data_IF_006663948736
#
_entry.id   IF_006663948736
#
_cell.length_a   1.000
_cell.length_b   1.000
_cell.length_c   1.000
_cell.angle_alpha   90.00
_cell.angle_beta   90.00
_cell.angle_gamma   90.00
#
_symmetry.space_group_name_H-M   'P 1'
#
loop_
_entity.id
_entity.type
_entity.pdbx_description
1 polymer ?
#
# COMPACT_ATOMS: atom_id res chain seq x y z
N UNK A 1 4.66 1.35 23.08
CA UNK A 1 5.73 2.71 23.09
C UNK A 1 4.99 3.82 22.04
N UNK A 2 4.75 4.64 22.17
CA UNK A 2 3.91 5.83 21.16
C UNK A 2 5.31 6.18 20.94
N UNK A 3 5.59 6.24 19.19
CA UNK A 3 6.09 6.69 18.54
C UNK A 3 6.37 8.50 18.13
N UNK A 4 7.34 8.77 18.05
CA UNK A 4 7.46 10.33 17.43
C UNK A 4 7.04 9.95 15.84
N UNK A 5 6.65 11.55 15.13
CA UNK A 5 6.78 11.00 13.74
C UNK A 5 7.80 10.80 12.81
N UNK A 6 8.92 10.79 13.38
CA UNK A 6 9.96 10.39 12.39
C UNK A 6 9.94 8.57 12.39
N UNK A 7 9.61 8.26 13.98
CA UNK A 7 10.01 6.79 14.26
C UNK A 7 8.90 6.42 13.40
N UNK A 8 7.75 6.98 13.14
CA UNK A 8 6.31 6.46 12.49
C UNK A 8 6.31 6.63 11.27
N UNK A 9 7.37 7.01 10.75
CA UNK A 9 7.53 7.10 9.46
C UNK A 9 8.70 6.26 9.02
N UNK A 10 9.49 6.04 9.77
CA UNK A 10 10.35 4.77 9.56
C UNK A 10 10.09 3.46 9.57
N UNK A 11 9.06 3.36 10.40
CA UNK A 11 8.34 2.18 10.54
C UNK A 11 7.24 1.73 9.82
N UNK A 12 6.46 2.77 9.46
CA UNK A 12 5.58 2.24 7.64
C UNK A 12 5.79 2.76 6.47
N UNK A 13 7.57 3.03 6.52
CA UNK A 13 7.85 3.61 5.33
C UNK A 13 7.35 4.70 4.59
N UNK A 14 6.35 5.51 5.55
CA UNK A 14 6.28 6.83 4.64
C UNK A 14 6.91 7.94 5.05
N UNK A 15 6.81 8.81 4.52
CA UNK A 15 8.00 10.21 4.39
C UNK A 15 6.96 10.64 5.28
N UNK A 16 7.69 11.51 6.30
CA UNK A 16 7.05 12.28 7.08
C UNK A 16 6.04 13.68 6.60
N UNK A 17 6.49 14.17 5.23
CA UNK A 17 5.67 14.85 4.44
C UNK A 17 4.18 13.83 4.21
N UNK A 18 3.96 12.90 4.22
CA UNK A 18 2.96 11.80 3.71
C UNK A 18 2.30 11.98 5.19
N UNK A 19 2.75 11.52 6.50
CA UNK A 19 1.82 11.56 7.60
C UNK A 19 1.67 12.91 7.40
N UNK A 20 2.37 13.67 7.61
CA UNK A 20 1.66 15.25 8.04
C UNK A 20 0.43 15.27 7.11
N UNK A 21 0.67 15.42 5.72
CA UNK A 21 -0.26 14.99 4.70
C UNK A 21 -2.15 14.45 5.31
N UNK A 22 -1.62 13.38 5.47
CA UNK A 22 -2.54 12.55 6.05
C UNK A 22 -3.46 12.81 7.03
N UNK A 23 -2.65 13.68 8.31
CA UNK A 23 -3.37 14.29 9.55
C UNK A 23 -4.18 15.58 8.91
N UNK A 24 -3.75 16.26 7.60
CA UNK A 24 -4.34 17.54 7.38
C UNK A 24 -5.38 17.01 6.68
N UNK A 25 -5.48 15.72 5.82
CA UNK A 25 -6.90 15.51 5.04
C UNK A 25 -7.64 14.28 5.91
N UNK A 26 -7.63 14.43 6.95
CA UNK A 26 -8.07 13.67 8.36
C UNK A 26 -8.21 12.41 7.95
N UNK A 27 -7.79 11.92 7.24
CA UNK A 27 -6.81 10.11 7.65
C UNK A 27 -6.86 9.83 8.78
N UNK A 28 -6.12 10.42 9.90
CA UNK A 28 -5.51 10.19 10.88
C UNK A 28 -7.05 11.10 12.02
N UNK A 29 -6.96 9.95 13.14
CA UNK A 29 -7.87 10.70 14.00
C UNK A 29 -6.58 11.11 15.29
N UNK A 30 -7.67 12.32 15.58
CA UNK A 30 -6.90 13.19 16.33
C UNK A 30 -5.24 12.45 17.25
N UNK A 31 -4.33 12.45 16.78
CA UNK A 31 -2.99 12.11 17.49
C UNK A 31 -2.51 13.05 19.13
N UNK A 32 -2.43 11.93 20.08
CA UNK A 32 -1.96 12.78 20.92
C UNK A 32 -1.08 13.46 20.93
N UNK A 33 -0.39 14.40 22.08
CA UNK A 33 0.92 15.02 22.03
C UNK A 33 1.16 15.12 23.50
N UNK A 34 2.68 15.03 22.86
CA UNK A 34 4.02 14.55 24.33
C UNK A 34 3.61 16.20 25.01
N UNK A 35 4.17 16.54 25.95
CA UNK A 35 4.23 17.85 26.89
C UNK A 35 4.85 18.76 26.41
N UNK A 36 5.48 18.56 24.90
CA UNK A 36 6.55 19.57 24.11
C UNK A 36 5.69 19.93 22.75
N UNK A 37 4.37 19.10 22.70
CA UNK A 37 3.80 19.58 21.63
C UNK A 37 4.02 18.42 20.74
N UNK A 38 4.90 17.32 20.42
CA UNK A 38 4.77 16.28 19.40
C UNK A 38 4.17 15.58 19.47
N UNK A 39 3.33 15.18 17.95
CA UNK A 39 2.37 14.06 18.05
C UNK A 39 3.22 12.80 17.91
N UNK A 40 2.79 11.80 19.11
CA UNK A 40 2.49 10.77 19.37
C UNK A 40 1.35 9.84 18.74
N UNK A 41 2.76 8.57 18.07
CA UNK A 41 1.82 7.16 17.47
C UNK A 41 1.64 6.59 17.99
N UNK A 42 0.35 5.84 18.70
CA UNK A 42 -0.10 4.37 19.23
C UNK A 42 0.23 3.77 18.37
N UNK A 43 0.65 1.84 18.60
CA UNK A 43 0.75 0.89 17.58
C UNK A 43 -0.66 0.98 16.83
N UNK A 44 -1.56 1.13 17.29
CA UNK A 44 -3.11 1.12 16.70
C UNK A 44 -3.11 2.47 15.25
N UNK A 45 -2.39 3.46 15.70
CA UNK A 45 -2.28 4.56 14.92
C UNK A 45 -0.94 4.17 13.92
N UNK A 46 -0.15 2.84 13.92
CA UNK A 46 0.55 2.53 13.01
C UNK A 46 -0.10 1.46 11.64
N UNK A 47 -0.91 0.47 12.75
CA UNK A 47 -1.81 -0.54 12.06
C UNK A 47 -2.68 -0.03 11.11
N UNK A 48 -3.63 1.13 11.76
CA UNK A 48 -4.32 2.09 10.29
C UNK A 48 -3.48 2.50 9.56
N UNK A 49 -2.43 3.08 10.00
CA UNK A 49 -1.51 3.65 8.60
C UNK A 49 -0.96 3.04 7.77
N UNK A 50 -0.71 1.88 8.33
CA UNK A 50 -0.37 0.36 6.59
C UNK A 50 -1.56 -0.13 6.27
N UNK A 51 -2.58 0.07 6.64
CA UNK A 51 -3.70 -0.29 6.08
C UNK A 51 -3.98 1.04 4.70
N UNK A 52 -3.82 1.94 5.54
CA UNK A 52 -4.76 3.30 4.77
C UNK A 52 -3.61 3.53 3.40
N UNK A 53 -2.14 3.05 3.69
CA UNK A 53 -0.72 3.15 2.36
C UNK A 53 -1.49 1.42 1.71
N UNK A 54 -1.58 0.42 2.28
CA UNK A 54 -2.05 -0.60 1.14
C UNK A 54 -3.29 -0.27 0.64
N UNK A 55 -4.06 0.36 0.72
CA UNK A 55 -5.49 0.65 -0.02
C UNK A 55 -5.28 1.61 -1.29
N UNK A 56 -4.28 2.59 -0.69
CA UNK A 56 -3.59 3.79 -1.69
C UNK A 56 -2.40 3.31 -2.64
N UNK A 57 -1.72 2.30 -2.35
CA UNK A 57 -0.67 1.28 -3.20
C UNK A 57 -2.05 0.61 -3.69
N UNK A 58 -2.38 -0.17 -3.69
CA UNK A 58 -3.28 -1.08 -4.72
C UNK A 58 -4.52 -0.54 -5.90
N UNK A 59 -3.72 1.30 -5.34
CA UNK A 59 -4.49 1.90 -6.69
C UNK A 59 -6.07 2.41 -5.80
N UNK A 60 -6.24 2.53 -4.81
CA UNK A 60 -7.71 2.81 -4.17
C UNK A 60 -7.57 5.29 -4.38
N UNK A 61 -8.27 5.84 -4.80
CA UNK A 61 -7.95 7.08 -4.83
C UNK A 61 -8.03 7.74 -3.48
N UNK A 62 -7.22 8.23 -2.91
CA UNK A 62 -7.20 9.13 -1.71
C UNK A 62 -8.39 9.70 -1.26
N UNK A 63 -9.29 9.98 -2.02
CA UNK A 63 -10.62 11.07 -1.85
C UNK A 63 -11.70 9.24 -1.40
N UNK A 64 -11.48 8.49 -2.23
CA UNK A 64 -11.84 6.74 -1.43
C UNK A 64 -11.53 6.62 -0.21
N UNK A 65 -10.69 6.68 -0.15
CA UNK A 65 -9.63 6.39 1.23
C UNK A 65 -10.56 7.28 2.30
N UNK A 66 -9.97 8.35 1.86
CA UNK A 66 -10.77 10.06 3.13
C UNK A 66 -11.87 9.22 3.22
N UNK A 67 -12.99 8.66 2.84
CA UNK A 67 -14.64 8.77 2.84
C UNK A 67 -14.43 7.08 3.66
N UNK A 68 -13.49 6.28 3.15
CA UNK A 68 -13.59 5.27 4.21
C UNK A 68 -13.28 5.55 5.56
N UNK A 69 -12.07 6.03 5.62
CA UNK A 69 -11.43 6.98 7.40
C UNK A 69 -12.98 7.62 7.60
N UNK A 70 -13.77 8.58 7.52
CA UNK A 70 -14.53 9.24 8.36
C UNK A 70 -15.82 8.31 8.18
N UNK A 71 -16.31 6.86 7.25
CA UNK A 71 -16.84 6.21 8.00
C UNK A 71 -16.48 5.61 8.90
N UNK A 72 -15.36 5.05 9.13
CA UNK A 72 -14.48 4.55 10.13
C UNK A 72 -14.60 5.31 11.43
N UNK A 73 -14.58 6.72 11.14
CA UNK A 73 -14.37 7.26 12.86
C UNK A 73 -15.79 7.87 13.36
N UNK A 74 -17.17 7.57 12.16
CA UNK A 74 -18.40 7.39 12.39
C UNK A 74 -18.92 6.54 13.40
N UNK A 75 -18.13 5.43 13.60
CA UNK A 75 -18.35 4.32 14.45
C UNK A 75 -18.99 3.38 13.61
N UNK A 76 -19.73 2.02 14.72
CA UNK A 76 -19.87 1.21 14.06
C UNK A 76 -21.09 0.76 12.95
N UNK A 77 -21.89 2.33 13.24
CA UNK A 77 -23.38 2.20 12.11
C UNK A 77 -22.97 2.23 10.66
N UNK A 78 -21.80 2.57 10.50
CA UNK A 78 -20.90 2.55 8.94
C UNK A 78 -20.64 0.96 8.84
N UNK A 79 -20.73 -0.10 9.61
CA UNK A 79 -19.83 -1.20 9.24
C UNK A 79 -20.10 -1.77 7.90
N UNK A 80 -21.33 -1.71 7.60
CA UNK A 80 -21.71 -2.29 5.96
C UNK A 80 -21.72 -1.80 5.18
N UNK A 81 -21.36 0.08 5.01
CA UNK A 81 -20.83 0.74 4.07
C UNK A 81 -19.30 0.64 3.60
N UNK A 82 -18.53 0.27 4.80
CA UNK A 82 -17.28 0.14 5.43
C UNK A 82 -16.93 -1.09 4.23
N UNK A 83 -17.59 -2.16 4.42
CA UNK A 83 -17.15 -3.37 4.30
C UNK A 83 -17.70 -3.91 2.50
N UNK A 84 -18.97 -3.03 2.01
CA UNK A 84 -18.84 -2.93 0.72
C UNK A 84 -17.47 -2.04 0.11
N UNK A 85 -16.94 -0.93 0.41
CA UNK A 85 -16.11 -0.62 0.22
C UNK A 85 -14.95 -1.28 -0.06
N UNK A 86 -14.51 -1.83 0.68
CA UNK A 86 -13.53 -2.86 1.07
C UNK A 86 -13.49 -4.53 -0.04
N UNK A 87 -15.08 -4.92 -0.15
CA UNK A 87 -15.17 -6.02 -1.17
C UNK A 87 -15.24 -5.55 -2.10
N UNK A 88 -15.16 -3.72 -2.87
CA UNK A 88 -15.19 -3.57 -4.03
C UNK A 88 -14.26 -3.77 -4.33
N UNK A 89 -12.81 -3.05 -3.33
CA UNK A 89 -11.82 -2.64 -3.58
C UNK A 89 -10.85 -4.19 -3.64
N UNK A 90 -11.51 -5.04 -2.96
CA UNK A 90 -10.84 -6.14 -2.99
C UNK A 90 -11.27 -7.36 -4.62
N UNK A 91 -12.29 -7.24 -4.83
CA UNK A 91 -12.75 -7.39 -6.41
C UNK A 91 -11.51 -6.80 -7.36
N UNK A 92 -11.37 -5.50 -6.99
CA UNK A 92 -10.79 -4.49 -8.70
C UNK A 92 -9.32 -5.20 -7.96
N UNK A 93 -8.60 -5.67 -7.10
CA UNK A 93 -7.13 -6.00 -6.57
C UNK A 93 -7.19 -7.40 -7.34
N UNK A 94 -7.87 -8.40 -6.80
CA UNK A 94 -8.13 -9.55 -7.29
C UNK A 94 -7.88 -9.65 -8.98
N UNK A 95 -8.83 -9.30 -9.59
CA UNK A 95 -8.76 -8.80 -11.10
C UNK A 95 -7.15 -8.24 -11.33
N UNK A 96 -6.56 -7.12 -11.03
CA UNK A 96 -5.34 -6.94 -11.35
C UNK A 96 -4.22 -8.01 -11.03
N UNK A 97 -4.40 -8.91 -9.69
CA UNK A 97 -3.27 -9.92 -9.71
C UNK A 97 -3.86 -11.03 -10.93
N UNK A 98 -4.60 -11.13 -11.27
CA UNK A 98 -4.80 -12.43 -12.35
C UNK A 98 -4.33 -11.36 -13.72
N UNK A 99 -4.25 -10.60 -13.99
CA UNK A 99 -3.79 -9.61 -15.37
C UNK A 99 -2.66 -9.77 -14.91
N UNK A 100 -1.86 -8.98 -14.12
CA UNK A 100 0.00 -9.28 -13.59
C UNK A 100 0.23 -10.90 -13.73
N UNK A 101 -0.28 -11.29 -13.48
CA UNK A 101 0.52 -12.88 -13.31
C UNK A 101 0.14 -13.54 -15.22
N UNK A 102 -0.79 -13.30 -15.33
CA UNK A 102 -0.49 -13.35 -17.05
C UNK A 102 0.51 -12.42 -17.83
N UNK A 103 0.70 -11.24 -17.74
CA UNK A 103 1.31 -10.85 -18.06
C UNK A 103 3.24 -11.35 -17.88
N UNK A 104 3.38 -11.80 -16.73
CA UNK A 104 4.27 -12.25 -15.84
C UNK A 104 4.77 -13.77 -16.83
N UNK A 105 3.83 -14.34 -17.05
CA UNK A 105 3.60 -15.36 -18.06
C UNK A 105 4.02 -15.30 -19.94
N UNK A 106 3.88 -14.22 -19.66
CA UNK A 106 4.48 -13.51 -21.10
C UNK A 106 5.65 -13.41 -21.17
N UNK A 107 6.39 -12.64 -20.07
CA UNK A 107 7.55 -12.53 -20.05
C UNK A 107 8.50 -13.14 -19.53
N UNK A 108 8.00 -14.60 -18.64
CA UNK A 108 8.53 -15.41 -18.57
C UNK A 108 8.98 -16.09 -19.94
N UNK A 109 7.95 -17.00 -20.45
CA UNK A 109 8.26 -17.62 -21.93
C UNK A 109 9.10 -16.47 -22.64
N UNK A 110 9.17 -15.53 -22.67
CA UNK A 110 10.14 -14.63 -23.79
C UNK A 110 11.66 -14.96 -23.04
N UNK A 111 11.48 -14.83 -21.73
CA UNK A 111 12.91 -14.52 -20.92
C UNK A 111 13.41 -15.90 -21.86
N UNK A 112 12.70 -17.02 -21.19
CA UNK A 112 13.63 -18.59 -21.19
C UNK A 112 13.71 -18.48 -23.08
N UNK A 113 13.03 -17.99 -24.04
CA UNK A 113 13.29 -18.15 -25.69
C UNK A 113 14.85 -17.55 -25.32
N UNK A 114 15.16 -15.73 -25.33
CA UNK A 114 16.08 -15.18 -25.25
C UNK A 114 17.68 -16.05 -24.77
N UNK A 115 16.99 -16.78 -23.22
CA UNK A 115 18.02 -17.66 -22.77
C UNK A 115 18.74 -18.96 -23.52
N UNK A 116 17.71 -19.60 -23.91
CA UNK A 116 18.15 -20.26 -24.78
C UNK A 116 18.95 -20.04 -26.30
N UNK A 117 18.75 -19.05 -27.01
CA UNK A 117 19.09 -18.16 -27.77
C UNK A 117 20.41 -17.51 -27.98
N UNK A 118 20.97 -17.29 -26.19
CA UNK A 118 21.76 -16.94 -26.00
C UNK A 118 22.90 -18.16 -25.91
N UNK A 119 22.59 -19.14 -25.14
CA UNK A 119 23.36 -20.53 -24.88
C UNK A 119 23.90 -21.17 -26.25
N UNK A 120 22.81 -21.10 -27.34
CA UNK A 120 23.16 -21.92 -28.48
C UNK A 120 24.21 -20.96 -29.56
N UNK A 121 23.79 -19.46 -29.26
CA UNK A 121 24.76 -18.82 -30.23
C UNK A 121 26.28 -18.62 -29.37
N UNK A 122 26.52 -18.78 -28.08
CA UNK A 122 27.62 -19.14 -27.21
C UNK A 122 28.04 -19.98 -27.67
N UNK A 123 27.89 -21.23 -27.85
CA UNK A 123 28.06 -23.04 -27.77
C UNK A 123 28.57 -23.26 -29.25
N UNK A 124 27.82 -21.94 -30.39
CA UNK A 124 28.33 -22.34 -31.92
C UNK A 124 29.86 -21.65 -31.89
N UNK A 125 29.67 -20.12 -31.16
CA UNK A 125 31.21 -19.43 -31.31
C UNK A 125 32.11 -20.40 -30.52
N UNK A 126 32.19 -20.94 -29.59
CA UNK A 126 33.31 -22.00 -28.98
C UNK A 126 34.12 -23.33 -29.82
N UNK A 127 32.96 -23.54 -30.79
CA UNK A 127 33.06 -24.82 -31.64
C UNK A 127 34.10 -24.47 -32.99
N UNK A 128 34.43 -23.32 -32.82
CA UNK A 128 34.83 -22.49 -34.19
C UNK A 128 36.59 -22.47 -33.90
#
# INVERSE_FOLDING_TARGET
>A
MALTIKEAAEHTGLTVHTLRYYEQEGLLKALKRDERGNRLFEPEDLDWLYFIRCLRDTGMPVAKVKHFAELAFKGDHTMRERLQILQDHKRSTERKVEEMNSFLEKITHKTVWYENLVREREQAAEKV
#
